data_IF_183981844702
#
_entry.id   IF_183981844702
#
_cell.length_a   1.000
_cell.length_b   1.000
_cell.length_c   1.000
_cell.angle_alpha   90.00
_cell.angle_beta   90.00
_cell.angle_gamma   90.00
#
_symmetry.space_group_name_H-M   'P 1'
#
loop_
_entity.id
_entity.type
_entity.pdbx_description
1 polymer ?
#
# COMPACT_ATOMS: atom_id res chain seq x y z
N UNK A 1 5.12 12.67 10.21
CA UNK A 1 4.11 13.63 9.52
C UNK A 1 4.52 13.80 8.30
N UNK A 2 5.25 14.64 8.01
CA UNK A 2 5.88 15.43 6.44
C UNK A 2 6.16 14.08 5.15
N UNK A 3 6.27 13.00 5.68
CA UNK A 3 6.51 12.58 4.33
C UNK A 3 4.86 11.30 3.88
N UNK A 4 3.80 11.55 5.34
CA UNK A 4 2.54 10.97 5.02
C UNK A 4 2.16 12.97 4.36
N UNK A 5 2.04 14.07 4.87
CA UNK A 5 1.22 15.37 4.45
C UNK A 5 1.77 15.33 2.79
N UNK A 6 3.01 14.74 2.37
CA UNK A 6 3.62 14.72 0.98
C UNK A 6 2.85 14.32 0.06
N UNK A 7 2.22 13.10 0.76
CA UNK A 7 1.64 12.09 -0.19
C UNK A 7 0.33 12.89 -1.41
N UNK A 8 -0.25 12.06 -2.23
CA UNK A 8 -1.21 12.44 -2.72
C UNK A 8 -2.42 12.35 -2.05
N UNK A 9 -3.56 12.98 -2.39
CA UNK A 9 -5.11 12.78 -1.40
C UNK A 9 -5.24 11.66 -1.38
N UNK A 10 -5.57 10.92 -2.98
CA UNK A 10 -6.11 9.28 -2.80
C UNK A 10 -5.38 8.50 -2.05
N UNK A 11 -3.77 8.94 -1.63
CA UNK A 11 -3.00 7.48 -1.79
C UNK A 11 -3.02 7.69 0.14
N UNK A 12 -3.56 9.29 0.55
CA UNK A 12 -3.79 9.17 2.30
C UNK A 12 -5.37 8.34 2.53
N UNK A 13 -5.80 8.79 1.88
CA UNK A 13 -7.19 7.81 1.85
C UNK A 13 -7.37 6.59 2.10
N UNK A 14 -6.55 6.07 1.08
CA UNK A 14 -6.32 4.78 1.32
C UNK A 14 -5.35 3.93 2.46
N UNK A 15 -4.31 4.86 2.82
CA UNK A 15 -4.21 4.44 3.91
C UNK A 15 -4.54 4.62 5.30
N UNK A 16 -5.57 5.49 4.67
CA UNK A 16 -6.36 5.48 6.52
C UNK A 16 -7.45 4.24 6.44
N UNK A 17 -7.29 3.61 5.84
CA UNK A 17 -8.82 2.41 5.75
C UNK A 17 -7.52 0.92 5.19
N UNK A 18 -6.52 1.19 4.66
CA UNK A 18 -5.98 -0.18 4.88
C UNK A 18 -6.07 -0.73 6.24
N UNK A 19 -5.69 -1.97 6.15
CA UNK A 19 -5.75 -3.38 7.21
C UNK A 19 -4.11 -2.98 7.97
N UNK A 20 -3.18 -2.92 7.02
CA UNK A 20 -1.75 -3.13 7.81
C UNK A 20 -1.61 -1.41 8.03
N UNK A 21 -0.65 -1.55 9.03
CA UNK A 21 0.41 0.05 9.15
C UNK A 21 1.41 0.26 8.46
N UNK A 22 1.18 0.46 7.39
CA UNK A 22 1.99 0.88 5.66
C UNK A 22 2.80 1.91 6.37
N UNK A 23 4.23 1.83 6.05
CA UNK A 23 5.13 3.19 6.20
C UNK A 23 4.46 4.07 5.14
N UNK A 24 4.15 5.32 4.84
CA UNK A 24 4.30 6.42 3.89
C UNK A 24 5.12 6.19 2.50
N UNK A 25 6.68 5.88 3.07
CA UNK A 25 8.00 5.59 2.29
C UNK A 25 7.23 4.34 1.40
N UNK A 26 6.61 3.37 1.71
CA UNK A 26 6.44 2.08 0.91
C UNK A 26 5.14 2.48 0.68
N UNK A 27 4.69 2.70 0.41
CA UNK A 27 2.91 3.50 -0.17
C UNK A 27 3.40 4.34 -1.42
N UNK A 28 4.43 5.38 -1.63
CA UNK A 28 4.29 6.42 -2.18
C UNK A 28 5.58 5.32 -3.08
N UNK A 29 6.97 4.66 -2.71
CA UNK A 29 7.12 3.69 -3.87
C UNK A 29 6.18 3.00 -4.88
N UNK A 30 5.16 2.21 -4.40
CA UNK A 30 4.25 1.63 -5.63
C UNK A 30 3.17 2.73 -6.22
N UNK A 31 3.01 4.08 -5.50
CA UNK A 31 2.26 4.69 -6.46
C UNK A 31 2.93 5.58 -7.46
N UNK A 32 4.45 6.23 -7.03
CA UNK A 32 5.43 6.65 -8.06
C UNK A 32 5.45 6.15 -9.20
N UNK A 33 5.90 4.36 -8.91
CA UNK A 33 6.30 3.39 -9.60
C UNK A 33 5.25 3.07 -10.82
N UNK A 34 3.82 3.09 -10.53
CA UNK A 34 2.13 2.67 -11.08
C UNK A 34 2.72 3.91 -11.75
N UNK A 35 2.61 5.24 -11.73
CA UNK A 35 2.40 6.48 -12.09
C UNK A 35 3.22 6.96 -13.15
N UNK A 36 4.41 6.06 -13.28
CA UNK A 36 5.75 6.38 -14.10
C UNK A 36 5.28 5.16 -15.32
N UNK A 37 4.39 4.14 -15.22
CA UNK A 37 3.91 3.47 -16.13
C UNK A 37 2.75 3.83 -16.70
N UNK A 38 2.32 5.14 -16.66
CA UNK A 38 0.93 5.67 -17.07
C UNK A 38 -0.19 4.94 -16.42
N UNK A 39 -0.41 3.85 -15.17
CA UNK A 39 -1.03 3.76 -14.52
C UNK A 39 -2.33 4.45 -14.16
N UNK A 40 -3.95 4.19 -14.43
CA UNK A 40 -4.72 5.12 -13.61
C UNK A 40 -4.80 5.09 -12.24
N UNK A 41 -5.42 6.37 -11.84
CA UNK A 41 -5.77 6.02 -10.05
C UNK A 41 -6.14 4.71 -9.82
N UNK A 42 -7.15 4.40 -10.00
CA UNK A 42 -7.80 3.08 -9.87
C UNK A 42 -6.61 1.58 -9.67
N UNK A 43 -5.60 2.04 -11.10
CA UNK A 43 -4.75 0.79 -11.21
C UNK A 43 -3.75 0.77 -10.45
N UNK A 44 -3.57 2.27 -9.65
CA UNK A 44 -2.86 2.34 -8.38
C UNK A 44 -3.09 1.97 -7.04
N UNK A 45 -4.61 2.18 -7.25
CA UNK A 45 -4.99 1.80 -5.44
C UNK A 45 -4.54 0.38 -5.51
N UNK A 46 -5.48 -0.27 -6.66
CA UNK A 46 -5.70 -2.16 -6.99
C UNK A 46 -4.61 -2.51 -6.80
N UNK A 47 -3.21 -1.98 -6.73
CA UNK A 47 -1.56 -2.44 -6.88
C UNK A 47 -1.54 -2.17 -5.14
N UNK A 48 -2.14 -1.26 -4.36
CA UNK A 48 -2.13 -1.30 -3.10
C UNK A 48 -2.51 -2.13 -2.15
N UNK A 49 -3.81 -2.33 -2.85
CA UNK A 49 -4.42 -3.68 -2.50
C UNK A 49 -4.00 -4.79 -2.49
N UNK A 50 -3.89 -4.99 -3.48
CA UNK A 50 -2.78 -6.64 -3.87
C UNK A 50 -1.32 -6.55 -3.01
N UNK A 51 -0.99 -5.42 -2.90
CA UNK A 51 0.24 -5.71 -1.58
C UNK A 51 0.07 -5.74 -0.50
N UNK A 52 -1.20 -5.06 -0.39
CA UNK A 52 -1.84 -5.60 1.46
C UNK A 52 -2.16 -6.98 1.53
N UNK A 53 -3.54 -7.40 0.69
CA UNK A 53 -3.67 -9.26 0.33
C UNK A 53 -2.21 -9.74 0.73
N UNK A 54 -1.26 -9.63 -0.09
CA UNK A 54 -0.06 -10.71 -0.08
C UNK A 54 0.54 -10.03 1.26
N UNK A 55 0.55 -8.87 2.14
CA UNK A 55 1.60 -9.26 3.31
C UNK A 55 0.22 -9.75 4.73
N UNK A 56 -0.74 -9.76 3.95
CA UNK A 56 -1.67 -10.70 4.92
C UNK A 56 -1.69 -11.64 5.02
N UNK A 57 -1.48 -12.46 4.08
CA UNK A 57 -1.61 -13.77 3.30
C UNK A 57 -0.07 -14.61 4.15
N UNK A 58 0.84 -13.97 3.99
CA UNK A 58 2.30 -14.14 4.11
C UNK A 58 2.20 -13.71 5.84
N UNK A 59 1.60 -13.02 6.50
CA UNK A 59 1.60 -12.87 7.82
C UNK A 59 0.72 -13.74 8.58
N UNK A 60 -0.60 -14.21 7.94
CA UNK A 60 -1.30 -15.35 8.32
C UNK A 60 -0.44 -17.09 8.15
N UNK A 61 0.16 -16.89 7.38
CA UNK A 61 1.22 -17.91 6.99
C UNK A 61 1.89 -18.00 8.16
N UNK A 62 2.96 -17.20 8.43
CA UNK A 62 4.42 -16.95 9.26
C UNK A 62 3.28 -17.67 10.95
N UNK A 63 2.49 -17.02 11.50
CA UNK A 63 1.53 -17.14 12.49
C UNK A 63 1.08 -18.75 12.41
N UNK A 64 1.07 -19.31 11.46
CA UNK A 64 0.26 -20.79 11.20
C UNK A 64 1.48 -22.19 11.27
N UNK A 65 2.84 -21.46 11.33
CA UNK A 65 3.97 -22.07 10.92
C UNK A 65 4.54 -22.09 12.47
N UNK A 66 4.36 -20.99 13.25
CA UNK A 66 4.57 -20.74 14.56
C UNK A 66 4.01 -22.48 15.76
N UNK A 67 2.71 -22.52 15.36
CA UNK A 67 1.85 -23.36 15.93
C UNK A 67 1.98 -24.55 15.86
#
# INVERSE_FOLDING_TARGET
>A
MRAFDALPRPLRAWMAQAALPWSPTSCRRIWVKAQAQGASLEDVLARLDRAEQRTLARDRLSRLALD
#
